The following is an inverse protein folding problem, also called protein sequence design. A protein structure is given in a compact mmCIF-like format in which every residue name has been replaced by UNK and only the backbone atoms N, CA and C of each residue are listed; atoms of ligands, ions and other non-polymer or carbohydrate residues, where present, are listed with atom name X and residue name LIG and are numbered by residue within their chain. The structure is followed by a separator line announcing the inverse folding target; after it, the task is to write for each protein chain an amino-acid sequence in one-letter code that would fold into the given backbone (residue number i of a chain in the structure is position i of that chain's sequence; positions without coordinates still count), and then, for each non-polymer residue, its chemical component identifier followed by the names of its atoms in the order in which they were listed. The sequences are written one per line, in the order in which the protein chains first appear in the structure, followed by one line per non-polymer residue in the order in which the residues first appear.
data_IF_454572533021
#
_entry.id   IF_454572533021
#
_cell.length_a   1.000
_cell.length_b   1.000
_cell.length_c   1.000
_cell.angle_alpha   90.00
_cell.angle_beta   90.00
_cell.angle_gamma   90.00
#
_symmetry.space_group_name_H-M   'P 1'
#
loop_
_entity.id
_entity.type
_entity.pdbx_description
1 polymer ?
#
# COMPACT_ATOMS: atom_id res chain seq x y z
N UNK A 1 -8.57 12.17 -8.81
CA UNK A 1 -7.49 11.45 -8.61
C UNK A 1 -6.31 11.76 -7.68
N UNK A 2 -6.14 11.82 -6.43
CA UNK A 2 -4.95 12.44 -5.73
C UNK A 2 -3.53 12.00 -5.86
N UNK A 3 -3.55 10.66 -6.49
CA UNK A 3 -1.98 10.41 -7.26
C UNK A 3 -1.80 10.99 -8.03
N UNK A 4 -0.47 10.89 -8.32
CA UNK A 4 0.45 11.53 -9.43
C UNK A 4 0.57 10.46 -10.51
N UNK A 5 0.32 9.36 -10.49
CA UNK A 5 0.12 8.39 -11.60
C UNK A 5 -1.53 8.50 -12.08
N UNK A 6 -2.39 8.79 -11.27
CA UNK A 6 -3.13 9.11 -11.60
C UNK A 6 -4.02 10.37 -12.29
N UNK A 7 -3.06 11.33 -12.33
CA UNK A 7 -2.54 12.39 -12.61
C UNK A 7 -2.37 12.36 -14.10
N UNK A 8 -1.56 11.82 -14.18
CA UNK A 8 -0.77 11.92 -15.43
C UNK A 8 -1.57 10.84 -16.34
N UNK A 9 -2.64 10.28 -15.90
CA UNK A 9 -3.47 9.59 -16.67
C UNK A 9 -5.05 10.04 -17.22
N UNK A 10 -5.13 11.13 -16.25
CA UNK A 10 -6.34 12.07 -16.74
C UNK A 10 -5.87 12.75 -17.59
N UNK A 11 -4.81 13.55 -17.74
CA UNK A 11 -4.30 14.15 -18.74
C UNK A 11 -4.66 13.84 -20.21
N UNK A 12 -4.74 12.18 -20.45
CA UNK A 12 -5.33 11.68 -21.50
C UNK A 12 -6.82 11.34 -21.78
N UNK A 13 -7.47 11.85 -20.40
CA UNK A 13 -9.07 12.28 -20.38
C UNK A 13 -9.44 13.46 -20.59
N UNK A 14 -10.39 13.81 -21.14
CA UNK A 14 -10.87 15.02 -21.86
C UNK A 14 -11.64 15.57 -20.74
N UNK A 15 -11.48 15.45 -19.43
CA UNK A 15 -12.45 15.15 -17.87
C UNK A 15 -11.47 16.07 -17.29
N UNK A 16 -11.51 17.96 -17.12
CA UNK A 16 -10.83 18.40 -16.21
C UNK A 16 -10.99 17.64 -14.82
N UNK A 17 -9.35 18.05 -14.21
CA UNK A 17 -9.18 17.04 -12.97
C UNK A 17 -10.34 17.94 -11.77
N UNK A 18 -10.88 18.74 -11.99
CA UNK A 18 -12.12 19.07 -10.91
C UNK A 18 -13.56 18.84 -10.96
N UNK A 19 -13.55 17.80 -12.05
CA UNK A 19 -14.51 17.66 -12.61
C UNK A 19 -14.93 15.83 -12.15
N UNK A 20 -13.35 15.32 -12.00
CA UNK A 20 -12.95 13.80 -11.74
C UNK A 20 -14.13 13.34 -10.31
N UNK A 21 -14.87 12.25 -10.59
CA UNK A 21 -16.26 12.69 -10.01
C UNK A 21 -15.75 11.58 -8.75
N UNK A 22 -14.21 10.70 -8.75
CA UNK A 22 -13.65 10.30 -7.48
C UNK A 22 -13.05 11.14 -6.47
N UNK A 23 -13.41 13.15 -6.81
CA UNK A 23 -13.11 14.11 -5.54
C UNK A 23 -14.12 13.89 -4.69
N UNK A 24 -15.34 13.46 -4.94
CA UNK A 24 -16.34 13.79 -4.15
C UNK A 24 -16.79 12.50 -3.27
N UNK A 25 -15.39 11.39 -3.63
CA UNK A 25 -15.90 10.08 -2.68
C UNK A 25 -16.04 10.26 -1.63
N UNK A 26 -15.13 10.99 -1.04
CA UNK A 26 -15.18 11.32 0.84
C UNK A 26 -17.00 11.91 1.13
N UNK A 27 -17.58 12.11 0.88
CA UNK A 27 -18.94 12.86 0.55
C UNK A 27 -19.89 11.40 0.87
N UNK A 28 -19.88 10.25 0.07
CA UNK A 28 -20.25 9.46 0.05
C UNK A 28 -19.72 8.31 1.15
N UNK A 29 -18.65 8.59 1.69
CA UNK A 29 -18.22 7.89 2.99
C UNK A 29 -18.89 9.00 4.35
N UNK A 30 -18.38 9.83 4.33
CA UNK A 30 -19.21 10.83 5.03
C UNK A 30 -20.94 10.41 5.21
N UNK A 31 -21.62 9.88 4.17
CA UNK A 31 -22.82 9.38 4.69
C UNK A 31 -22.85 8.41 5.07
N UNK A 32 -21.78 7.48 5.01
CA UNK A 32 -22.20 6.11 6.31
C UNK A 32 -21.70 7.01 7.48
N UNK A 33 -21.04 7.48 7.63
CA UNK A 33 -20.11 8.44 8.81
C UNK A 33 -21.52 8.81 9.78
N UNK A 34 -22.67 9.29 8.86
CA UNK A 34 -24.01 9.91 9.44
C UNK A 34 -24.79 8.95 9.67
N UNK A 35 -25.05 7.96 8.91
CA UNK A 35 -25.82 6.79 8.95
C UNK A 35 -25.61 5.61 10.20
N UNK A 36 -24.23 5.61 10.27
CA UNK A 36 -24.08 4.43 11.29
C UNK A 36 -23.05 5.04 12.83
N UNK A 37 -22.97 6.22 12.38
CA UNK A 37 -22.71 7.36 13.46
C UNK A 37 -21.47 6.27 14.29
N UNK A 38 -20.35 6.08 14.03
CA UNK A 38 -19.62 5.21 14.47
C UNK A 38 -19.04 6.17 15.60
N UNK A 39 -18.30 5.76 16.58
CA UNK A 39 -17.22 6.15 17.62
C UNK A 39 -16.14 7.30 17.41
N UNK A 40 -15.41 5.75 16.30
CA UNK A 40 -14.33 6.37 15.72
C UNK A 40 -13.86 6.06 14.15
N UNK A 41 -14.00 6.12 13.71
CA UNK A 41 -13.50 5.72 12.13
C UNK A 41 -12.08 5.94 11.38
N UNK A 42 -11.47 5.14 10.50
CA UNK A 42 -10.50 5.76 9.85
C UNK A 42 -10.76 6.08 8.15
N UNK A 43 -9.60 7.11 8.03
CA UNK A 43 -10.24 7.10 6.22
C UNK A 43 -8.41 7.29 5.48
N UNK A 44 -8.93 6.06 5.07
CA UNK A 44 -6.80 6.02 4.09
C UNK A 44 -6.78 6.51 2.62
N UNK A 45 -5.85 7.27 2.40
CA UNK A 45 -5.94 8.29 1.29
C UNK A 45 -4.28 8.48 0.77
N UNK A 46 -3.67 9.06 -0.55
CA UNK A 46 -2.61 9.37 -0.91
C UNK A 46 -1.89 10.61 -0.11
N UNK A 47 -0.82 10.79 -0.32
CA UNK A 47 -0.19 11.81 0.21
C UNK A 47 -0.65 12.96 -0.50
N UNK A 48 -1.11 13.09 -1.91
CA UNK A 48 -1.24 14.04 -2.61
C UNK A 48 -2.62 14.90 -2.28
N UNK A 49 -3.43 14.11 -1.27
CA UNK A 49 -5.25 14.53 -0.49
C UNK A 49 -4.72 15.63 -0.20
N UNK A 50 -3.83 16.40 0.74
CA UNK A 50 -3.32 17.51 0.98
C UNK A 50 -3.07 18.43 0.18
N UNK A 51 -2.36 18.80 -0.75
CA UNK A 51 -2.15 19.05 -2.05
C UNK A 51 -2.98 19.74 -3.09
N UNK A 52 -4.41 18.37 -3.26
CA UNK A 52 -5.18 18.10 -4.21
C UNK A 52 -6.20 20.21 -4.55
N UNK A 53 -6.36 20.43 -5.60
CA UNK A 53 -7.05 21.62 -5.99
C UNK A 53 -6.24 22.68 -4.69
N UNK A 54 -5.00 22.93 -4.98
CA UNK A 54 -4.33 24.07 -4.02
C UNK A 54 -4.97 23.71 -2.65
N UNK A 55 -5.19 22.46 -1.80
CA UNK A 55 -5.39 22.18 -0.60
C UNK A 55 -6.96 22.60 -0.20
N UNK A 56 -7.74 22.83 -1.62
CA UNK A 56 -8.89 22.92 -1.12
C UNK A 56 -9.71 21.81 -1.06
N UNK A 57 -9.88 20.58 -1.46
CA UNK A 57 -10.16 19.06 -1.13
C UNK A 57 -10.04 18.81 0.07
N UNK A 58 -8.47 19.19 1.02
CA UNK A 58 -8.22 18.92 2.56
C UNK A 58 -9.32 19.63 3.65
N UNK A 59 -9.11 21.55 3.10
CA UNK A 59 -10.03 21.80 3.63
C UNK A 59 -11.94 21.54 3.92
N UNK A 60 -11.95 21.04 2.59
CA UNK A 60 -13.87 20.78 2.58
C UNK A 60 -13.90 19.24 3.16
N UNK A 61 -13.09 18.26 3.47
CA UNK A 61 -12.65 16.64 3.86
C UNK A 61 -13.27 17.47 5.59
N UNK A 62 -12.07 18.52 6.27
CA UNK A 62 -11.70 18.71 7.01
C UNK A 62 -13.24 19.39 7.95
N UNK A 63 -13.71 20.36 7.37
CA UNK A 63 -15.04 20.95 7.51
C UNK A 63 -16.17 20.21 7.43
N UNK A 64 -16.49 18.84 6.52
CA UNK A 64 -17.57 18.44 6.29
C UNK A 64 -17.62 17.54 7.33
N UNK A 65 -16.39 17.00 7.71
CA UNK A 65 -16.21 16.19 9.22
C UNK A 65 -16.76 16.36 10.08
N UNK A 66 -15.96 17.91 10.47
CA UNK A 66 -16.34 18.83 11.85
C UNK A 66 -17.91 18.93 11.62
N UNK A 67 -18.28 19.40 10.87
CA UNK A 67 -20.07 19.60 10.51
C UNK A 67 -20.72 18.67 11.31
N UNK A 68 -20.62 17.20 10.48
CA UNK A 68 -21.23 15.95 10.90
C UNK A 68 -21.13 15.57 12.10
N UNK A 69 -20.15 15.92 13.20
CA UNK A 69 -20.02 15.96 14.51
C UNK A 69 -18.57 14.94 14.97
N UNK A 70 -17.34 15.12 13.81
CA UNK A 70 -16.31 14.35 14.15
C UNK A 70 -15.34 15.34 14.22
N UNK A 71 -14.09 15.15 15.69
CA UNK A 71 -13.09 15.43 15.45
C UNK A 71 -12.16 14.70 14.47
N UNK A 72 -10.76 15.42 13.74
CA UNK A 72 -9.91 14.12 13.04
C UNK A 72 -8.86 15.02 13.33
N UNK A 73 -7.60 13.93 13.32
CA UNK A 73 -6.50 14.11 13.38
C UNK A 73 -5.68 13.20 12.07
N UNK A 74 -4.54 13.80 10.89
CA UNK A 74 -4.57 13.25 10.30
C UNK A 74 -2.83 13.43 10.41
N UNK A 75 -1.92 11.95 10.17
CA UNK A 75 -1.00 11.85 9.99
C UNK A 75 -0.01 11.34 8.81
N UNK A 76 0.92 11.32 8.24
CA UNK A 76 1.61 9.89 7.50
C UNK A 76 2.12 9.16 8.08
N UNK A 77 1.84 8.07 7.81
CA UNK A 77 2.31 6.30 7.97
C UNK A 77 2.87 5.78 7.06
N UNK A 78 4.25 5.08 7.04
CA UNK A 78 4.49 4.28 6.14
C UNK A 78 4.61 3.08 6.69
N UNK A 79 4.35 2.10 5.44
CA UNK A 79 3.83 0.78 5.87
C UNK A 79 5.06 -0.27 6.42
N UNK A 80 6.27 0.65 5.95
CA UNK A 80 7.33 -0.47 6.62
C UNK A 80 7.71 -0.08 8.22
N UNK A 81 6.81 1.13 8.81
CA UNK A 81 6.78 1.07 10.44
C UNK A 81 5.96 0.13 10.94
N UNK A 82 4.93 -0.52 9.89
CA UNK A 82 4.34 -1.97 10.58
C UNK A 82 5.35 -2.70 10.55
N UNK A 83 5.95 -3.45 9.99
CA UNK A 83 6.79 -4.70 9.68
C UNK A 83 6.36 -4.87 8.44
N UNK A 84 5.73 -4.24 7.32
CA UNK A 84 5.86 -4.78 5.81
C UNK A 84 6.89 -4.50 5.14
N UNK A 85 7.50 -5.43 4.07
CA UNK A 85 8.95 -5.30 3.39
C UNK A 85 8.38 -4.23 2.07
N UNK A 86 7.94 -3.59 2.63
CA UNK A 86 7.37 -2.05 1.45
C UNK A 86 7.39 -0.48 1.57
N UNK A 87 8.49 -0.01 1.38
CA UNK A 87 8.04 1.50 1.60
C UNK A 87 6.65 2.13 0.80
N UNK A 88 5.31 2.54 1.80
CA UNK A 88 3.80 3.25 1.08
C UNK A 88 3.60 3.83 2.04
N UNK A 89 3.83 4.87 2.05
CA UNK A 89 3.40 6.13 2.61
C UNK A 89 2.02 6.58 2.11
N UNK A 90 1.27 6.36 3.13
CA UNK A 90 -0.38 7.06 3.43
C UNK A 90 -0.68 8.05 3.97
N UNK A 91 -1.77 8.93 4.05
CA UNK A 91 -2.21 9.76 4.84
C UNK A 91 -3.33 9.02 5.73
N UNK A 92 -3.21 8.79 6.92
CA UNK A 92 -4.45 7.99 8.11
C UNK A 92 -5.09 9.02 8.24
N UNK A 93 -6.19 9.31 8.07
CA UNK A 93 -7.46 10.45 8.89
C UNK A 93 -7.92 9.07 9.75
N UNK A 94 -7.79 9.44 11.39
CA UNK A 94 -8.29 9.10 12.14
C UNK A 94 -9.60 10.15 12.57
N UNK A 95 -10.81 9.62 12.96
CA UNK A 95 -12.20 10.59 13.36
C UNK A 95 -12.38 9.77 14.49
N UNK A 96 -12.85 10.84 15.85
CA UNK A 96 -13.53 10.29 16.66
C UNK A 96 -14.89 11.58 16.78
N UNK A 97 -15.78 10.94 17.43
CA UNK A 97 -16.97 11.94 17.52
C UNK A 97 -16.86 13.37 18.57
N UNK A 98 -17.06 14.00 18.31
CA UNK A 98 -17.35 15.48 19.27
C UNK A 98 -17.67 14.86 20.82
N UNK A 99 -16.92 15.80 22.01
CA UNK A 99 -17.58 15.13 23.08
C UNK A 99 -16.65 13.76 23.51
N UNK A 100 -16.06 13.19 22.63
CA UNK A 100 -15.01 11.84 23.12
C UNK A 100 -13.41 12.44 22.68
N UNK A 101 -13.16 13.41 23.75
CA UNK A 101 -11.50 13.40 23.38
C UNK A 101 -10.90 12.73 23.82
N UNK A 102 -11.02 12.52 24.47
CA UNK A 102 -9.98 11.47 25.52
C UNK A 102 -9.56 10.01 24.31
N UNK A 103 -10.41 9.79 23.01
CA UNK A 103 -10.05 8.75 21.88
C UNK A 103 -9.01 9.47 21.22
N UNK A 104 -9.07 10.60 20.74
CA UNK A 104 -7.32 10.93 19.79
C UNK A 104 -6.83 10.02 19.25
N UNK A 105 -5.85 10.45 18.28
CA UNK A 105 -5.13 9.87 17.42
C UNK A 105 -4.24 8.72 18.10
N UNK A 106 -4.10 7.43 17.98
CA UNK A 106 -3.46 6.54 18.06
C UNK A 106 -2.20 6.67 17.86
N UNK A 107 -1.24 5.80 18.95
CA UNK A 107 0.02 5.65 19.15
C UNK A 107 0.71 4.32 18.66
N UNK A 108 1.39 4.47 17.17
CA UNK A 108 1.76 2.68 16.86
C UNK A 108 3.49 2.92 17.01
N UNK A 109 3.45 1.80 17.71
CA UNK A 109 4.76 0.90 17.54
C UNK A 109 5.46 0.72 16.43
N UNK A 110 6.75 1.16 16.11
CA UNK A 110 7.56 0.67 15.10
C UNK A 110 8.07 -0.54 14.87
N UNK A 111 7.70 -1.52 14.03
CA UNK A 111 8.16 -2.58 14.24
C UNK A 111 8.89 -2.18 12.82
N UNK A 112 10.58 -3.12 12.82
CA UNK A 112 11.15 -3.11 11.77
C UNK A 112 11.63 -4.59 11.82
N UNK A 113 11.44 -5.24 10.63
CA UNK A 113 12.00 -6.52 10.35
C UNK A 113 13.29 -6.81 10.28
N UNK A 114 13.80 -7.89 10.63
CA UNK A 114 15.40 -8.46 10.81
C UNK A 114 15.23 -9.21 9.16
N UNK A 115 14.96 -8.81 8.49
CA UNK A 115 14.73 -10.33 6.95
C UNK A 115 14.63 -9.21 5.71
N UNK A 116 15.00 -9.40 4.57
CA UNK A 116 14.74 -8.88 3.34
C UNK A 116 13.57 -9.09 2.38
N UNK A 117 13.17 -8.56 1.27
CA UNK A 117 12.71 -9.15 0.15
C UNK A 117 12.38 -10.73 -0.53
N UNK A 118 14.05 -10.88 -0.68
CA UNK A 118 14.32 -12.33 -0.84
C UNK A 118 13.95 -13.45 -0.13
N UNK A 119 13.77 -12.81 1.50
CA UNK A 119 13.65 -14.25 2.33
C UNK A 119 12.21 -13.96 2.12
N UNK A 120 10.89 -13.15 2.28
CA UNK A 120 9.81 -13.13 1.78
C UNK A 120 9.36 -13.77 0.93
N UNK A 121 10.21 -14.23 -0.52
CA UNK A 121 9.82 -14.39 -1.85
C UNK A 121 10.25 -16.30 -1.93
N UNK A 122 11.60 -16.74 -1.29
CA UNK A 122 12.39 -17.33 -1.35
C UNK A 122 11.94 -18.92 -1.53
N UNK A 123 10.62 -19.26 -1.26
CA UNK A 123 9.61 -20.69 -0.87
C UNK A 123 8.49 -20.71 -1.59
N UNK A 124 8.60 -19.48 -2.80
CA UNK A 124 7.91 -19.60 -4.09
C UNK A 124 8.73 -20.25 -5.02
N UNK A 125 8.25 -20.85 -5.97
CA UNK A 125 8.67 -21.94 -6.80
C UNK A 125 9.17 -21.03 -7.55
N UNK A 126 10.40 -21.18 -8.54
CA UNK A 126 11.18 -20.37 -9.43
C UNK A 126 9.99 -20.71 -11.14
N UNK A 127 9.87 -19.31 -12.01
CA UNK A 127 9.27 -18.95 -12.58
C UNK A 127 10.38 -18.83 -13.78
N UNK A 128 9.67 -19.18 -15.25
CA UNK A 128 10.29 -18.37 -16.37
C UNK A 128 9.06 -17.39 -17.09
N UNK A 129 9.04 -17.03 -18.18
CA UNK A 129 8.42 -16.14 -18.63
C UNK A 129 7.02 -16.55 -19.31
N UNK A 130 5.88 -16.28 -18.81
CA UNK A 130 4.53 -16.85 -19.84
C UNK A 130 3.69 -18.10 -18.69
N UNK A 131 5.05 -18.91 -17.51
CA UNK A 131 4.49 -19.91 -16.93
C UNK A 131 4.15 -19.68 -15.43
N UNK A 132 3.45 -20.46 -14.81
CA UNK A 132 2.84 -20.81 -13.82
C UNK A 132 2.74 -22.01 -12.93
N UNK A 133 3.17 -21.77 -11.76
CA UNK A 133 3.52 -22.94 -11.09
C UNK A 133 1.66 -22.99 -9.75
N UNK A 134 1.17 -23.93 -9.40
CA UNK A 134 0.52 -24.23 -8.17
C UNK A 134 0.90 -25.23 -6.75
N UNK A 135 2.45 -25.44 -6.97
CA UNK A 135 2.52 -26.05 -5.78
C UNK A 135 3.98 -25.50 -5.27
N UNK A 136 4.14 -25.28 -3.85
CA UNK A 136 5.22 -24.46 -3.39
C UNK A 136 6.50 -25.08 -3.98
N UNK A 137 7.36 -24.25 -3.81
CA UNK A 137 8.92 -25.25 -4.05
C UNK A 137 9.46 -26.00 -2.94
N UNK A 138 10.51 -26.71 -2.71
CA UNK A 138 11.57 -27.51 -1.66
C UNK A 138 11.71 -26.10 -0.76
N UNK A 139 12.11 -25.01 -1.08
CA UNK A 139 12.94 -23.93 -0.22
C UNK A 139 12.31 -24.06 1.38
N UNK A 140 12.47 -24.18 1.94
CA UNK A 140 12.06 -23.15 3.46
C UNK A 140 11.57 -22.32 3.34
N UNK A 141 10.52 -21.75 3.97
CA UNK A 141 9.48 -20.88 4.21
C UNK A 141 10.79 -19.62 5.32
N UNK A 142 10.99 -18.35 5.48
CA UNK A 142 11.54 -17.69 6.27
C UNK A 142 10.78 -17.72 7.68
N UNK A 143 11.46 -17.17 9.25
CA UNK A 143 10.35 -17.10 9.75
C UNK A 143 9.83 -16.47 9.73
N UNK A 144 9.99 -15.00 9.02
CA UNK A 144 8.96 -13.84 8.61
C UNK A 144 8.21 -14.00 8.58
N UNK A 145 7.74 -15.40 7.21
CA UNK A 145 6.70 -16.03 6.85
C UNK A 145 5.59 -16.14 7.25
N UNK A 146 6.41 -17.33 8.19
CA UNK A 146 5.32 -17.93 9.57
C UNK A 146 5.21 -17.27 10.62
N UNK A 147 6.13 -16.54 11.00
CA UNK A 147 5.38 -15.39 12.20
C UNK A 147 4.49 -14.32 11.86
N UNK A 148 4.56 -13.95 11.05
CA UNK A 148 3.43 -12.82 10.09
C UNK A 148 2.25 -13.59 9.45
N UNK A 149 1.89 -14.83 9.92
CA UNK A 149 1.43 -15.55 8.81
C UNK A 149 0.85 -15.44 7.60
N UNK A 150 2.01 -15.05 6.79
CA UNK A 150 1.45 -15.20 5.45
C UNK A 150 1.46 -16.28 4.73
N UNK A 151 2.04 -17.50 5.24
CA UNK A 151 1.85 -18.52 4.64
C UNK A 151 1.73 -19.50 5.93
N UNK A 152 0.68 -20.51 5.76
CA UNK A 152 0.64 -21.75 6.57
C UNK A 152 1.48 -23.14 5.95
N UNK A 153 1.01 -24.07 6.78
CA UNK A 153 0.82 -25.88 5.54
C UNK A 153 -0.38 -26.10 4.99
N UNK A 154 -1.43 -25.03 5.22
CA UNK A 154 -2.45 -25.45 4.65
C UNK A 154 -2.87 -25.17 3.06
N UNK A 155 -2.01 -23.83 2.99
CA UNK A 155 -2.01 -22.69 2.29
C UNK A 155 -1.77 -23.46 0.85
N UNK A 156 -2.50 -23.35 -0.56
CA UNK A 156 -2.61 -23.58 -1.44
C UNK A 156 -1.73 -22.81 -2.39
N UNK A 157 -0.73 -22.89 -3.05
CA UNK A 157 -0.12 -22.13 -4.24
C UNK A 157 -1.28 -21.64 -5.04
N UNK A 158 -1.64 -20.28 -5.09
CA UNK A 158 -3.04 -19.43 -6.08
C UNK A 158 -2.09 -18.52 -6.78
N UNK A 159 -2.36 -17.66 -7.78
CA UNK A 159 -1.79 -16.35 -8.54
C UNK A 159 -0.04 -16.58 -8.97
N UNK A 160 0.16 -17.49 -8.96
CA UNK A 160 1.79 -17.38 -9.42
C UNK A 160 1.72 -17.84 -10.57
N UNK A 161 1.71 -17.12 -11.36
CA UNK A 161 1.48 -16.85 -12.91
C UNK A 161 2.06 -15.92 -13.34
N UNK A 162 3.06 -15.81 -14.13
CA UNK A 162 4.32 -14.71 -14.82
C UNK A 162 3.70 -14.29 -16.12
N UNK A 163 4.21 -12.71 -16.37
CA UNK A 163 3.84 -12.36 -17.70
C UNK A 163 4.33 -13.12 -18.80
N UNK A 164 3.90 -13.30 -20.01
CA UNK A 164 4.88 -13.82 -21.58
C UNK A 164 5.87 -12.41 -21.66
N UNK A 165 6.69 -12.23 -20.95
CA UNK A 165 7.45 -10.89 -21.54
C UNK A 165 8.22 -11.45 -22.71
N UNK A 166 7.94 -10.21 -24.02
CA UNK A 166 9.08 -10.59 -25.34
C UNK A 166 10.67 -11.00 -24.82
N UNK A 167 11.12 -11.05 -26.13
CA UNK A 167 12.85 -11.33 -25.97
C UNK A 167 13.38 -9.71 -25.91
N UNK A 168 12.84 -8.87 -25.79
CA UNK A 168 13.53 -7.82 -25.67
C UNK A 168 13.46 -6.89 -24.02
N UNK A 169 12.54 -7.52 -23.80
CA UNK A 169 11.92 -7.20 -22.51
C UNK A 169 13.23 -7.65 -21.37
N UNK A 170 12.95 -9.14 -21.66
CA UNK A 170 13.90 -10.05 -21.23
C UNK A 170 15.37 -9.54 -20.88
N UNK A 171 16.16 -8.89 -22.36
CA UNK A 171 17.03 -8.91 -22.43
C UNK A 171 17.43 -7.14 -21.48
N UNK A 172 16.56 -6.60 -21.74
CA UNK A 172 16.53 -5.08 -20.33
C UNK A 172 16.53 -5.78 -19.36
N UNK A 173 15.29 -6.58 -18.67
CA UNK A 173 15.28 -6.93 -17.33
C UNK A 173 16.58 -7.36 -16.43
N UNK A 174 17.43 -8.44 -17.53
CA UNK A 174 18.64 -9.38 -17.22
C UNK A 174 19.50 -7.66 -16.99
N UNK A 175 19.74 -6.86 -17.80
CA UNK A 175 20.41 -5.86 -17.78
C UNK A 175 20.29 -5.04 -16.43
N UNK A 176 18.82 -4.83 -15.97
CA UNK A 176 18.12 -4.17 -14.97
C UNK A 176 18.73 -4.46 -13.85
N UNK A 177 18.92 -6.17 -13.69
CA UNK A 177 19.22 -6.87 -12.66
C UNK A 177 20.15 -7.03 -12.10
N UNK A 178 21.41 -7.19 -13.24
CA UNK A 178 22.99 -7.18 -13.39
C UNK A 178 23.41 -5.53 -12.71
N UNK A 179 22.89 -4.82 -13.27
CA UNK A 179 22.97 -3.40 -12.45
C UNK A 179 22.82 -2.90 -11.08
N UNK A 180 21.73 -3.56 -10.62
CA UNK A 180 20.93 -3.52 -9.37
C UNK A 180 22.54 -4.65 -8.50
N UNK A 181 22.41 -5.70 -8.89
CA UNK A 181 23.59 -6.66 -8.44
C UNK A 181 24.75 -6.44 -7.89
N UNK A 182 24.95 -5.63 -8.89
CA UNK A 182 26.84 -5.06 -8.97
C UNK A 182 26.77 -4.06 -8.10
N UNK A 183 26.03 -3.32 -7.85
CA UNK A 183 26.03 -1.20 -7.26
C UNK A 183 24.51 -0.73 -6.84
N UNK A 184 23.58 -1.39 -6.82
CA UNK A 184 22.65 -0.89 -6.55
C UNK A 184 21.89 0.07 -8.10
N UNK A 185 22.36 0.68 -8.64
CA UNK A 185 22.31 0.82 -9.57
C UNK A 185 20.88 0.89 -10.60
N UNK A 186 20.39 1.81 -10.49
CA UNK A 186 18.99 1.58 -11.31
C UNK A 186 19.11 2.25 -13.09
N UNK A 187 18.57 0.99 -13.63
CA UNK A 187 18.58 1.42 -15.50
C UNK A 187 18.17 2.47 -15.48
N UNK A 188 19.07 3.61 -16.19
CA UNK A 188 17.94 4.78 -17.01
C UNK A 188 18.05 4.18 -18.45
N UNK A 189 16.44 4.55 -18.82
CA UNK A 189 16.20 3.89 -20.31
C UNK A 189 16.88 4.61 -20.65
N UNK A 190 17.53 5.96 -21.17
CA UNK A 190 18.10 6.92 -22.29
C UNK A 190 19.49 5.89 -22.07
N UNK A 191 20.24 5.07 -20.97
CA UNK A 191 21.41 4.12 -21.50
C UNK A 191 21.45 2.78 -22.26
N UNK A 192 19.98 2.42 -22.33
CA UNK A 192 20.04 1.22 -23.44
C UNK A 192 20.38 1.44 -24.91
N UNK A 193 20.86 0.63 -25.42
CA UNK A 193 20.71 0.42 -26.88
C UNK A 193 19.40 0.86 -27.85
N UNK A 194 19.65 1.25 -28.40
CA UNK A 194 18.40 2.35 -29.59
C UNK A 194 17.55 1.00 -30.00
N UNK A 195 18.06 -0.22 -30.26
CA UNK A 195 17.42 -1.26 -30.25
C UNK A 195 16.05 -1.70 -29.72
N UNK A 196 16.46 -1.68 -28.46
CA UNK A 196 15.76 -2.11 -27.18
C UNK A 196 14.60 -0.68 -26.61
N UNK A 197 15.19 0.61 -27.06
CA UNK A 197 14.39 1.67 -26.94
C UNK A 197 12.85 1.59 -27.98
N UNK A 198 11.81 1.83 -27.26
CA UNK A 198 10.38 1.77 -28.04
C UNK A 198 9.57 2.84 -27.87
N UNK A 199 10.16 3.59 -26.75
CA UNK A 199 9.12 4.46 -26.25
C UNK A 199 9.73 6.00 -26.83
N UNK A 200 8.72 6.53 -27.17
CA UNK A 200 8.95 8.13 -27.51
C UNK A 200 9.53 9.06 -26.23
N UNK A 201 8.79 8.61 -25.74
CA UNK A 201 9.46 9.59 -24.45
C UNK A 201 10.51 9.32 -23.82
N UNK A 202 11.46 10.68 -23.56
CA UNK A 202 13.35 10.02 -23.13
C UNK A 202 13.14 10.72 -21.97
N UNK A 203 12.43 11.64 -21.75
CA UNK A 203 12.29 12.94 -20.50
C UNK A 203 11.75 12.59 -19.30
N UNK A 204 10.92 12.00 -19.49
CA UNK A 204 10.52 11.27 -18.03
C UNK A 204 10.38 9.90 -17.66
N UNK A 205 10.18 9.21 -16.82
CA UNK A 205 9.71 7.68 -16.37
C UNK A 205 11.20 7.12 -17.07
N UNK A 206 12.83 7.60 -16.41
CA UNK A 206 13.90 7.02 -17.24
C UNK A 206 13.62 6.10 -16.46
N UNK A 207 13.40 5.57 -14.98
CA UNK A 207 13.73 4.39 -14.65
C UNK A 207 13.02 3.49 -14.65
N UNK A 208 11.59 3.41 -15.64
CA UNK A 208 11.02 2.89 -16.00
C UNK A 208 11.09 0.79 -15.87
N UNK A 209 11.82 1.01 -15.90
CA UNK A 209 12.41 -0.95 -16.12
C UNK A 209 13.01 -0.93 -14.42
N UNK A 210 12.45 -0.88 -13.34
CA UNK A 210 13.19 -0.89 -11.86
C UNK A 210 12.91 -2.34 -11.49
N UNK A 211 13.66 -2.96 -10.84
CA UNK A 211 14.20 -4.18 -10.02
C UNK A 211 13.72 -3.86 -8.98
N UNK A 212 12.71 -4.89 -8.32
CA UNK A 212 11.86 -5.02 -6.34
C UNK A 212 13.53 -5.31 -5.94
N UNK A 213 13.85 -4.62 -4.96
CA UNK A 213 15.15 -4.53 -4.09
C UNK A 213 15.06 -5.41 -3.61
N UNK A 214 15.30 -6.83 -4.13
CA UNK A 214 15.30 -7.73 -2.95
C UNK A 214 15.55 -7.74 -1.86
N UNK A 215 17.16 -7.76 -1.89
CA UNK A 215 18.66 -7.93 -0.97
C UNK A 215 18.07 -6.59 0.21
N UNK A 216 16.99 -5.65 0.11
CA UNK A 216 16.54 -4.41 0.98
C UNK A 216 15.35 -5.39 1.91
N UNK A 217 15.64 -4.71 2.62
CA UNK A 217 14.35 -4.87 4.15
C UNK A 217 12.72 -4.32 3.24
N UNK A 218 13.08 -3.74 2.55
CA UNK A 218 12.15 -3.08 2.03
C UNK A 218 12.10 -2.54 0.21
N UNK A 219 11.40 -2.63 -0.36
CA UNK A 219 10.94 -2.75 -1.51
C UNK A 219 10.13 -1.36 -2.01
N UNK A 220 10.49 -0.66 -3.22
CA UNK A 220 9.48 0.51 -3.51
C UNK A 220 7.98 0.12 -3.60
N UNK A 221 7.15 1.08 -3.41
CA UNK A 221 5.84 0.57 -3.15
C UNK A 221 5.21 -0.41 -4.71
N UNK A 222 4.38 -0.60 -4.08
CA UNK A 222 3.61 -1.72 -5.01
C UNK A 222 2.50 -0.91 -5.77
N UNK A 223 2.29 -0.34 -6.79
CA UNK A 223 1.35 0.59 -7.60
C UNK A 223 0.77 -0.29 -8.52
N UNK A 224 -1.02 -0.07 -8.48
CA UNK A 224 -1.91 -0.56 -9.64
C UNK A 224 -1.37 -0.41 -10.96
N UNK A 225 -0.33 0.37 -10.76
CA UNK A 225 0.39 0.94 -12.35
C UNK A 225 1.13 -0.74 -12.53
N UNK A 226 1.27 -1.73 -12.11
CA UNK A 226 1.93 -3.33 -12.05
C UNK A 226 0.82 -3.70 -13.54
N UNK A 227 -0.38 -3.34 -13.09
CA UNK A 227 -1.23 -4.29 -14.33
C UNK A 227 -0.91 -3.86 -15.44
N UNK A 228 -0.62 -3.24 -15.73
CA UNK A 228 -0.02 -2.80 -17.16
C UNK A 228 0.69 -3.81 -17.66
N UNK A 229 2.30 -3.32 -17.71
CA UNK A 229 3.87 -3.98 -18.31
C UNK A 229 4.63 -4.69 -17.24
N UNK A 230 4.45 -4.64 -15.96
CA UNK A 230 5.09 -4.76 -15.11
C UNK A 230 7.01 -4.30 -14.82
N UNK A 231 7.12 -3.68 -16.05
CA UNK A 231 8.61 -3.25 -15.97
C UNK A 231 8.52 -2.46 -14.93
N UNK A 232 8.30 -1.75 -14.27
CA UNK A 232 8.69 -1.30 -12.84
C UNK A 232 8.55 -2.03 -11.51
N UNK A 233 8.20 -3.28 -12.05
CA UNK A 233 8.39 -4.64 -10.88
C UNK A 233 9.01 -5.76 -11.26
N UNK A 234 10.66 -5.84 -11.61
CA UNK A 234 11.42 -6.73 -12.59
C UNK A 234 11.52 -7.39 -11.10
N UNK A 235 11.04 -9.17 -10.97
CA UNK A 235 11.89 -9.75 -10.07
C UNK A 235 13.64 -9.65 -9.93
N UNK A 236 13.80 -9.90 -8.91
CA UNK A 236 15.35 -9.31 -8.34
C UNK A 236 16.42 -10.64 -8.79
N UNK A 237 15.79 -12.08 -8.97
CA UNK A 237 16.30 -13.30 -8.97
C UNK A 237 16.35 -12.93 -10.86
N UNK A 238 18.33 -13.21 -11.11
CA UNK A 238 18.66 -12.94 -12.58
C UNK A 238 18.04 -14.61 -13.26
N UNK A 239 18.33 -15.27 -12.74
CA UNK A 239 17.71 -16.65 -13.44
C UNK A 239 16.03 -16.86 -14.07
N UNK A 240 15.63 -15.71 -13.18
CA UNK A 240 14.09 -15.56 -13.72
C UNK A 240 13.69 -14.55 -15.30
N UNK A 241 14.38 -13.32 -14.87
CA UNK A 241 14.33 -12.28 -16.03
C UNK A 241 12.51 -11.91 -16.57
N UNK A 242 12.03 -11.95 -14.97
CA UNK A 242 10.61 -11.59 -15.40
C UNK A 242 10.04 -10.53 -14.57
N UNK A 243 8.86 -9.90 -14.83
CA UNK A 243 7.96 -9.18 -13.88
C UNK A 243 7.36 -10.46 -12.79
N UNK A 244 7.63 -9.77 -11.57
CA UNK A 244 6.63 -10.39 -10.35
C UNK A 244 5.16 -10.78 -10.66
N UNK A 245 4.81 -11.96 -10.31
CA UNK A 245 3.57 -12.18 -10.19
C UNK A 245 2.98 -12.00 -8.99
N UNK A 246 0.94 -12.06 -9.62
CA UNK A 246 0.04 -11.56 -8.36
C UNK A 246 0.39 -11.81 -7.10
N UNK A 247 0.74 -13.27 -6.55
CA UNK A 247 1.33 -13.93 -5.21
C UNK A 247 2.54 -13.16 -4.59
N UNK A 248 3.45 -12.61 -5.35
CA UNK A 248 4.79 -11.92 -5.21
C UNK A 248 4.18 -10.48 -4.60
N UNK A 249 3.34 -10.23 -5.74
CA UNK A 249 3.37 -8.55 -5.21
C UNK A 249 2.29 -8.14 -4.01
N UNK A 250 1.50 -9.43 -3.05
CA UNK A 250 0.83 -9.65 -3.11
C UNK A 250 1.28 -9.88 -1.06
N UNK A 251 2.30 -10.67 -1.32
CA UNK A 251 3.58 -10.73 -0.23
C UNK A 251 4.01 -9.40 0.03
N UNK A 252 4.59 -9.02 -0.74
CA UNK A 252 4.99 -7.49 -0.76
C UNK A 252 3.91 -6.81 0.09
N UNK A 253 2.75 -6.85 -0.07
CA UNK A 253 1.82 -6.29 0.53
C UNK A 253 1.51 -7.09 1.71
N UNK A 254 2.23 -7.80 2.31
CA UNK A 254 1.66 -8.45 3.67
C UNK A 254 0.47 -9.25 3.78
N UNK A 255 -0.18 -9.32 2.34
CA UNK A 255 -1.46 -10.36 1.98
C UNK A 255 -0.81 -12.57 2.46
N UNK A 256 -1.65 -12.68 3.26
CA UNK A 256 -1.65 -14.39 3.26
C UNK A 256 -1.72 -14.87 2.10
N UNK A 257 -0.90 -15.96 2.08
CA UNK A 257 -0.94 -16.73 0.98
C UNK A 257 -2.69 -17.71 0.39
N UNK A 258 -3.54 -17.20 1.54
CA UNK A 258 -5.03 -17.82 1.71
C UNK A 258 -5.94 -17.19 0.99
N UNK A 259 -5.22 -15.66 0.80
CA UNK A 259 -6.20 -14.92 -0.32
C UNK A 259 -6.40 -14.62 -1.14
N UNK A 260 -7.34 -14.78 -1.63
CA UNK A 260 -7.67 -15.01 -3.56
C UNK A 260 -7.95 -13.62 -3.98
N UNK A 261 -7.48 -13.23 -4.95
CA UNK A 261 -8.17 -11.78 -6.05
C UNK A 261 -9.03 -12.62 -6.60
N UNK A 262 -10.07 -11.92 -7.18
CA UNK A 262 -11.26 -12.08 -8.12
C UNK A 262 -10.41 -11.59 -9.43
N UNK A 263 -11.00 -12.23 -10.31
CA UNK A 263 -11.03 -11.69 -12.07
C UNK A 263 -10.08 -11.65 -12.56
N UNK A 264 -9.42 -10.96 -13.45
CA UNK A 264 -8.38 -11.45 -14.63
C UNK A 264 -7.11 -10.66 -13.80
N UNK A 265 -6.33 -11.52 -13.94
CA UNK A 265 -4.65 -11.00 -13.86
C UNK A 265 -4.55 -9.46 -13.21
N UNK A 266 -4.87 -8.18 -14.75
CA UNK A 266 -5.00 -7.45 -14.65
C UNK A 266 -5.76 -6.70 -13.47
N UNK A 267 -7.12 -7.03 -13.03
CA UNK A 267 -7.73 -6.53 -11.88
C UNK A 267 -7.22 -6.75 -10.79
N UNK A 268 -6.54 -7.96 -10.24
CA UNK A 268 -5.80 -8.64 -9.04
C UNK A 268 -4.81 -7.58 -9.15
N UNK A 269 -3.84 -7.25 -9.75
CA UNK A 269 -2.66 -6.80 -9.91
C UNK A 269 -3.17 -5.34 -9.00
N UNK A 270 -4.23 -4.86 -9.89
CA UNK A 270 -5.04 -3.19 -9.66
C UNK A 270 -5.79 -3.50 -8.28
N UNK A 271 -6.19 -4.57 -7.51
CA UNK A 271 -6.83 -4.89 -6.24
C UNK A 271 -5.48 -4.56 -5.43
N UNK A 272 -4.31 -5.53 -5.86
CA UNK A 272 -2.98 -5.39 -4.91
C UNK A 272 -2.28 -4.07 -4.63
N UNK A 273 -2.21 -3.10 -5.64
CA UNK A 273 -1.69 -2.51 -5.89
C UNK A 273 -2.47 -1.06 -5.40
N UNK A 274 -3.66 -1.10 -5.11
CA UNK A 274 -4.84 -0.12 -4.57
C UNK A 274 -4.94 -0.61 -2.54
N UNK A 275 -4.83 -1.61 -2.50
CA UNK A 275 -5.26 -1.70 -0.87
C UNK A 275 -3.91 -1.37 0.14
N UNK A 276 -4.67 -1.15 1.56
CA UNK A 276 -3.78 -1.24 2.61
C UNK A 276 -3.02 -1.97 2.87
N UNK A 277 -1.85 -2.69 3.30
CA UNK A 277 -1.16 -3.77 3.59
C UNK A 277 -1.93 -4.45 4.77
N UNK A 278 -2.25 -5.19 4.58
CA UNK A 278 -3.30 -6.19 6.12
C UNK A 278 -2.25 -6.23 7.08
N UNK A 279 -0.89 -6.07 7.41
CA UNK A 279 -0.04 -6.17 8.41
C UNK A 279 -0.20 -4.46 8.92
N UNK A 280 0.05 -3.45 8.03
CA UNK A 280 -0.39 -1.81 8.54
C UNK A 280 -2.04 -1.38 9.19
N UNK A 281 -3.03 -2.27 8.66
CA UNK A 281 -4.04 -2.18 8.78
C UNK A 281 -4.91 -3.11 10.27
N UNK A 282 -3.82 -4.11 10.07
CA UNK A 282 -4.00 -4.71 12.15
C UNK A 282 -3.55 -3.88 12.89
N UNK A 283 -2.60 -3.19 12.87
CA UNK A 283 -1.87 -2.34 13.63
C UNK A 283 -2.50 -1.44 13.73
N UNK A 284 -3.43 -0.38 12.48
CA UNK A 284 -4.15 0.50 13.37
C UNK A 284 -5.15 0.07 13.42
N UNK A 285 -5.93 -0.81 13.51
CA UNK A 285 -6.74 -1.65 14.04
C UNK A 285 -6.88 -1.56 15.36
N UNK A 286 -5.76 -2.28 15.63
CA UNK A 286 -5.55 -2.51 16.97
C UNK A 286 -5.49 -1.15 18.04
N UNK A 287 -4.65 -0.29 17.38
CA UNK A 287 -4.39 0.60 17.93
C UNK A 287 -6.12 1.85 18.14
N UNK A 288 -6.60 1.65 17.20
CA UNK A 288 -8.48 2.30 17.68
C UNK A 288 -8.56 1.38 18.47
N UNK A 289 -8.65 0.07 18.28
CA UNK A 289 -9.59 -1.02 19.62
C UNK A 289 -8.90 -0.51 20.97
N UNK A 290 -7.47 0.01 20.96
CA UNK A 290 -7.60 0.32 22.13
C UNK A 290 -7.40 1.74 22.94
N UNK A 291 -8.09 2.60 22.08
CA UNK A 291 -8.38 3.84 22.50
C UNK A 291 -10.20 3.77 23.09
N UNK A 292 -10.76 2.74 22.09
CA UNK A 292 -12.07 2.53 22.60
C UNK A 292 -11.95 1.91 24.01
N UNK A 293 -11.05 0.99 24.18
CA UNK A 293 -11.01 0.16 25.17
C UNK A 293 -10.64 1.21 26.53
N UNK A 294 -9.58 1.95 26.56
CA UNK A 294 -9.54 3.14 26.77
C UNK A 294 -10.55 4.34 28.05
N UNK A 295 -11.53 5.04 26.47
CA UNK A 295 -12.69 5.62 26.87
C UNK A 295 -13.94 4.72 27.49
N UNK A 296 -13.81 3.26 27.63
CA UNK A 296 -15.08 2.98 28.08
C UNK A 296 -14.24 2.62 29.57
N UNK A 297 -12.90 2.17 29.68
CA UNK A 297 -12.64 2.55 31.61
C UNK A 297 -13.07 3.89 31.83
N UNK A 298 -12.46 4.16 31.38
CA UNK A 298 -12.47 5.79 32.07
C UNK A 298 -14.38 6.43 31.94
N UNK A 299 -14.99 5.72 31.52
CA UNK A 299 -16.27 6.06 31.46
C UNK A 299 -16.85 5.49 33.32
N UNK A 300 -16.68 4.06 33.09
CA UNK A 300 -17.07 3.24 34.19
C UNK A 300 -15.97 3.97 35.60
N UNK A 301 -15.22 4.39 35.48
CA UNK A 301 -14.45 4.38 36.85
C UNK A 301 -14.87 5.75 37.13
N UNK A 302 -15.82 6.75 36.09
CA UNK A 302 -16.35 8.09 36.81
C UNK A 302 -17.62 7.70 37.49
N UNK A 303 -18.37 6.91 36.45
CA UNK A 303 -19.85 6.46 37.53
C UNK A 303 -19.55 5.20 38.96
N UNK A 304 -18.38 5.08 39.05
CA UNK A 304 -17.98 4.29 40.13
C UNK A 304 -17.40 5.26 41.31
N UNK A 305 -16.66 6.48 40.54
CA UNK A 305 -15.79 7.20 41.80
C UNK A 305 -16.75 8.60 41.98
N UNK A 306 -18.11 8.45 41.40
CA UNK A 306 -19.08 9.73 40.90
C UNK A 306 -18.58 11.16 40.77
N UNK A 307 -17.00 11.18 40.21
CA UNK A 307 -16.81 11.87 39.90
C UNK A 307 -16.89 12.65 38.54
N UNK A 308 -17.59 13.99 38.61
CA UNK A 308 -17.56 14.87 37.06
C UNK A 308 -16.61 15.19 36.68
N UNK A 309 -16.23 14.81 35.42
CA UNK A 309 -15.14 15.30 34.66
C UNK A 309 -14.74 17.31 34.77
N UNK A 310 -13.67 17.40 34.61
CA UNK A 310 -13.52 18.61 34.51
C UNK A 310 -13.53 19.18 33.11
N UNK A 311 -13.81 19.72 32.75
CA UNK A 311 -14.09 20.43 31.43
C UNK A 311 -12.71 21.30 31.44
N UNK A 312 -11.68 20.71 30.71
CA UNK A 312 -10.64 21.92 30.21
C UNK A 312 -11.20 23.08 29.66
N UNK A 313 -11.47 24.19 29.82
CA UNK A 313 -11.24 25.32 29.29
C UNK A 313 -10.05 25.70 28.58
N UNK A 314 -10.24 25.37 26.92
CA UNK A 314 -9.18 25.94 26.59
C UNK A 314 -8.83 27.21 25.99
N UNK A 315 -8.23 27.99 27.08
CA UNK A 315 -8.28 29.39 26.75
C UNK A 315 -7.67 29.87 25.02
N UNK A 316 -8.73 31.17 25.45
CA UNK A 316 -8.16 31.86 24.12
C UNK A 316 -7.02 31.49 22.96
#
# INVERSE_FOLDING_TARGET
AYSLVGRAQSSHMEIPMEQDPRNSLYLLYADFLKRYNPKMFVFENVMGIKSANGGATWRNIQSYFKRIGYVIDCKEQNSSDFGVLQTRKRMIIVGWRKGSECLGYPIFDKVIPDTTVNELLQDLPMLTPGKSKSNYGRTRRSAYVIDNGIRTDKDVLTLHQCRPNTRRDIKIYKRAIQLWNDGHQRLNYNDLPEALKTHKNRKSFTDRFKVVEGDQQCCHTILAHLSKDGHYFIHPDIRQHRSITVREAARIQSFPDSYFFEGPRTAQFVQVGNAVPPMMAKEIARGIAQKLKEEAQIKNDQLTSGAICPVQKNGT
#
